data_IF_336169048820
#
_entry.id   IF_336169048820
#
_cell.length_a   1.000
_cell.length_b   1.000
_cell.length_c   1.000
_cell.angle_alpha   90.00
_cell.angle_beta   90.00
_cell.angle_gamma   90.00
#
_symmetry.space_group_name_H-M   'P 1'
#
loop_
_entity.id
_entity.type
_entity.pdbx_description
1 polymer ?
#
# COMPACT_ATOMS: atom_id res chain seq x y z
N UNK A 1 -68.06 4.47 -10.24
CA UNK A 1 -67.56 4.70 -11.11
C UNK A 1 -66.34 5.91 -10.81
N UNK A 2 -67.34 7.38 -10.81
CA UNK A 2 -65.93 7.94 -10.12
C UNK A 2 -65.11 7.70 -9.85
N UNK A 3 -65.29 7.61 -8.03
CA UNK A 3 -63.90 6.71 -7.01
C UNK A 3 -63.26 6.17 -7.67
N UNK A 4 -63.69 5.44 -8.64
CA UNK A 4 -62.50 4.33 -9.32
C UNK A 4 -61.75 5.01 -10.03
N UNK A 5 -61.78 5.91 -10.65
CA UNK A 5 -61.32 6.75 -11.81
C UNK A 5 -60.17 7.39 -10.71
N UNK A 6 -60.65 8.09 -9.87
CA UNK A 6 -59.97 9.12 -8.55
C UNK A 6 -58.72 8.26 -7.83
N UNK A 7 -59.25 7.08 -7.49
CA UNK A 7 -58.36 5.70 -6.94
C UNK A 7 -56.70 5.14 -8.01
N UNK A 8 -57.74 5.33 -9.22
CA UNK A 8 -56.71 5.04 -9.97
C UNK A 8 -55.35 5.67 -10.83
N UNK A 9 -56.49 7.43 -11.12
CA UNK A 9 -55.50 8.02 -11.13
C UNK A 9 -54.27 8.93 -10.11
N UNK A 10 -55.03 8.48 -8.97
CA UNK A 10 -53.99 8.60 -7.86
C UNK A 10 -52.60 7.81 -7.59
N UNK A 11 -53.33 6.14 -8.05
CA UNK A 11 -51.85 5.11 -7.87
C UNK A 11 -51.05 5.13 -9.32
N UNK A 12 -51.51 5.68 -10.17
CA UNK A 12 -51.26 5.85 -11.45
C UNK A 12 -49.82 6.99 -10.87
N UNK A 13 -49.95 8.05 -10.78
CA UNK A 13 -49.01 9.57 -9.50
C UNK A 13 -48.20 8.77 -8.72
N UNK A 14 -49.05 8.17 -8.23
CA UNK A 14 -47.87 7.15 -7.04
C UNK A 14 -47.11 6.54 -7.62
N UNK A 15 -47.29 5.46 -9.03
CA UNK A 15 -46.06 4.68 -9.46
C UNK A 15 -44.69 5.42 -9.92
N UNK A 16 -45.56 6.51 -10.44
CA UNK A 16 -44.94 7.51 -11.44
C UNK A 16 -43.76 8.11 -10.62
N UNK A 17 -44.56 8.32 -9.56
CA UNK A 17 -43.79 9.00 -8.76
C UNK A 17 -42.42 8.65 -7.96
N UNK A 18 -42.76 7.57 -7.47
CA UNK A 18 -41.56 6.21 -6.88
C UNK A 18 -40.78 5.88 -8.07
N UNK A 19 -41.15 5.34 -9.08
CA UNK A 19 -40.27 4.96 -9.82
C UNK A 19 -39.67 6.42 -10.77
N UNK A 20 -40.21 7.34 -10.22
CA UNK A 20 -39.47 8.59 -11.23
C UNK A 20 -38.53 9.35 -10.47
N UNK A 21 -38.43 9.20 -9.12
CA UNK A 21 -37.67 9.56 -8.37
C UNK A 21 -36.84 8.49 -8.08
N UNK A 22 -37.04 6.98 -7.68
CA UNK A 22 -36.18 6.19 -6.78
C UNK A 22 -35.29 5.53 -8.16
N UNK A 23 -36.17 5.75 -9.51
CA UNK A 23 -35.48 4.52 -10.27
C UNK A 23 -36.03 3.26 -10.41
N UNK A 24 -36.06 2.33 -11.63
CA UNK A 24 -36.52 1.13 -11.78
C UNK A 24 -36.00 0.23 -10.40
N UNK A 25 -34.79 0.47 -10.24
CA UNK A 25 -33.96 -0.78 -8.73
C UNK A 25 -34.07 -0.06 -7.41
N UNK A 26 -34.75 0.84 -7.44
CA UNK A 26 -34.62 1.78 -6.11
C UNK A 26 -33.67 2.11 -5.66
N UNK A 27 -32.03 2.81 -6.41
CA UNK A 27 -31.03 2.63 -5.91
C UNK A 27 -31.08 4.79 -5.74
N UNK A 28 -32.29 5.44 -6.19
CA UNK A 28 -31.50 6.54 -5.79
C UNK A 28 -31.84 6.83 -4.23
N UNK A 29 -31.31 7.89 -3.66
CA UNK A 29 -31.87 8.17 -2.05
C UNK A 29 -33.42 8.90 -2.40
N UNK A 30 -34.13 8.93 -1.70
CA UNK A 30 -35.54 9.12 -1.05
C UNK A 30 -35.33 11.21 -1.61
N UNK A 31 -34.48 11.33 -1.71
CA UNK A 31 -34.84 13.32 -1.43
C UNK A 31 -34.19 13.90 -2.49
N UNK A 32 -33.54 12.87 -3.85
CA UNK A 32 -33.45 13.21 -5.07
C UNK A 32 -34.63 13.60 -5.53
N UNK A 33 -35.08 14.76 -5.41
CA UNK A 33 -36.42 15.43 -5.74
C UNK A 33 -36.40 15.97 -7.43
N UNK A 34 -34.94 16.26 -8.09
CA UNK A 34 -34.84 15.77 -9.63
C UNK A 34 -33.90 14.95 -9.69
N UNK A 35 -34.27 14.46 -11.08
CA UNK A 35 -33.85 13.38 -11.40
C UNK A 35 -32.91 13.71 -12.33
N UNK A 36 -31.98 13.45 -11.92
CA UNK A 36 -30.02 13.52 -12.05
C UNK A 36 -30.06 13.21 -14.12
N UNK A 37 -30.77 12.56 -14.82
CA UNK A 37 -30.68 12.38 -16.42
C UNK A 37 -31.43 13.62 -16.82
N UNK A 38 -32.30 14.60 -16.29
CA UNK A 38 -32.84 15.55 -16.70
C UNK A 38 -31.99 16.89 -16.26
N UNK A 39 -31.97 16.67 -14.89
CA UNK A 39 -31.01 17.67 -14.20
C UNK A 39 -30.01 17.37 -13.77
N UNK A 40 -28.60 17.50 -14.13
CA UNK A 40 -27.79 16.92 -13.68
C UNK A 40 -27.01 17.76 -12.99
N UNK A 41 -27.04 18.92 -12.37
CA UNK A 41 -26.95 19.78 -12.20
C UNK A 41 -25.35 20.19 -11.81
N UNK A 42 -24.86 19.95 -10.63
CA UNK A 42 -23.31 19.91 -9.77
C UNK A 42 -22.89 18.68 -10.12
N UNK A 43 -23.49 17.87 -10.44
CA UNK A 43 -22.77 16.29 -10.36
C UNK A 43 -22.18 15.91 -11.64
N UNK A 44 -22.36 16.62 -12.81
CA UNK A 44 -22.17 16.73 -13.72
C UNK A 44 -21.27 17.25 -14.15
N UNK A 45 -19.95 17.54 -13.90
CA UNK A 45 -19.34 18.96 -14.37
C UNK A 45 -17.94 18.59 -15.29
N UNK A 46 -18.19 19.64 -16.26
CA UNK A 46 -17.00 19.40 -17.49
C UNK A 46 -15.84 19.18 -16.85
N UNK A 47 -14.93 18.66 -16.19
CA UNK A 47 -13.81 18.14 -15.75
C UNK A 47 -12.99 17.24 -15.79
N UNK A 48 -11.91 16.88 -15.69
CA UNK A 48 -11.65 15.82 -15.91
C UNK A 48 -11.24 15.40 -14.60
N UNK A 49 -11.35 14.15 -14.27
CA UNK A 49 -11.21 13.70 -12.89
C UNK A 49 -10.36 12.16 -13.06
N UNK A 50 -9.63 12.05 -12.13
CA UNK A 50 -8.06 11.04 -12.42
C UNK A 50 -9.27 9.70 -12.22
N UNK A 51 -8.06 8.68 -13.39
CA UNK A 51 -8.62 7.11 -13.14
C UNK A 51 -10.65 6.74 -14.38
N UNK A 52 -10.32 8.25 -15.06
CA UNK A 52 -11.69 7.78 -15.91
C UNK A 52 -11.44 8.34 -17.42
N UNK A 53 -12.18 7.40 -17.98
CA UNK A 53 -12.62 7.95 -19.54
C UNK A 53 -12.17 9.51 -19.97
N UNK A 54 -11.80 9.83 -20.95
CA UNK A 54 -11.42 11.26 -21.19
C UNK A 54 -11.55 11.08 -23.00
N UNK A 55 -12.53 12.25 -23.09
CA UNK A 55 -12.93 12.18 -24.68
C UNK A 55 -12.07 13.33 -25.37
N UNK A 56 -11.47 14.00 -24.45
CA UNK A 56 -10.84 14.73 -24.85
C UNK A 56 -9.44 14.55 -25.52
N UNK A 57 -8.79 13.81 -24.70
CA UNK A 57 -7.33 13.13 -25.08
C UNK A 57 -7.52 11.91 -25.96
N UNK A 58 -6.91 11.65 -27.27
CA UNK A 58 -6.65 10.78 -28.53
C UNK A 58 -6.78 9.32 -28.08
N UNK A 59 -6.15 9.34 -26.82
CA UNK A 59 -5.30 8.05 -25.84
C UNK A 59 -6.83 7.43 -24.90
N UNK A 60 -7.96 8.88 -25.01
CA UNK A 60 -8.65 7.86 -23.96
C UNK A 60 -8.61 8.16 -22.28
N UNK A 61 -7.24 8.65 -21.99
CA UNK A 61 -6.90 8.47 -20.81
C UNK A 61 -7.35 9.55 -20.04
N UNK A 62 -7.86 10.24 -18.88
CA UNK A 62 -7.98 11.69 -18.20
C UNK A 62 -6.36 11.35 -17.63
N UNK A 63 -5.66 10.16 -16.58
CA UNK A 63 -4.04 10.37 -16.67
C UNK A 63 -3.30 10.92 -17.06
N UNK A 64 -2.62 11.57 -17.45
CA UNK A 64 -1.57 12.47 -18.20
C UNK A 64 -0.26 11.81 -17.66
N UNK A 65 0.43 11.31 -18.94
CA UNK A 65 2.44 11.21 -17.85
C UNK A 65 2.79 12.52 -17.91
N UNK A 66 3.75 13.01 -16.93
CA UNK A 66 4.09 14.21 -16.38
C UNK A 66 4.96 14.41 -17.77
N UNK A 67 5.26 15.71 -18.20
CA UNK A 67 5.79 15.84 -20.10
C UNK A 67 7.57 15.96 -19.51
N UNK A 68 8.44 15.73 -19.75
CA UNK A 68 9.46 15.37 -20.14
C UNK A 68 10.46 16.80 -19.21
N UNK A 69 11.08 16.82 -18.12
CA UNK A 69 11.85 17.41 -17.60
C UNK A 69 11.13 18.08 -15.79
N UNK A 70 9.47 17.57 -15.97
CA UNK A 70 9.01 18.10 -15.03
C UNK A 70 8.93 17.39 -13.81
N UNK A 71 9.37 17.64 -12.37
CA UNK A 71 9.43 17.34 -11.84
C UNK A 71 8.50 17.65 -10.46
N UNK A 72 7.54 16.48 -10.17
CA UNK A 72 7.06 17.07 -8.81
C UNK A 72 7.53 18.04 -7.94
N UNK A 73 6.61 19.06 -7.42
CA UNK A 73 7.35 19.77 -6.64
C UNK A 73 7.17 19.24 -5.17
N UNK A 74 8.23 18.81 -4.56
CA UNK A 74 8.38 18.28 -3.02
C UNK A 74 7.64 17.38 -2.38
N UNK A 75 7.03 16.48 -3.55
CA UNK A 75 6.37 15.28 -3.19
C UNK A 75 6.75 14.47 -4.04
N UNK A 76 7.00 13.04 -3.14
CA UNK A 76 6.76 11.70 -3.82
C UNK A 76 5.86 11.16 -3.77
N UNK A 77 5.88 9.62 -4.77
CA UNK A 77 4.10 8.99 -4.71
C UNK A 77 3.55 9.15 -3.53
N UNK A 78 4.11 9.30 -2.41
CA UNK A 78 3.06 8.93 -0.97
C UNK A 78 2.87 10.52 -0.96
N UNK A 79 2.92 11.31 -1.62
CA UNK A 79 2.72 13.09 -0.53
C UNK A 79 4.25 13.08 0.17
N UNK A 80 5.22 12.83 0.01
CA UNK A 80 6.40 12.81 0.70
C UNK A 80 7.61 13.43 0.01
N UNK A 81 8.25 14.28 1.17
CA UNK A 81 9.32 15.41 0.26
C UNK A 81 10.34 14.42 -0.68
N UNK A 82 10.59 14.99 -2.08
CA UNK A 82 11.41 14.24 -2.65
C UNK A 82 13.02 14.66 -1.71
N UNK A 83 13.31 12.79 -2.09
CA UNK A 83 14.65 12.55 -1.22
C UNK A 83 15.57 12.48 -2.51
N UNK A 84 16.99 13.49 -2.13
CA UNK A 84 17.95 12.86 -3.22
C UNK A 84 19.23 12.25 -2.85
N UNK A 85 19.04 11.41 -1.76
CA UNK A 85 19.97 10.55 -1.31
C UNK A 85 20.05 9.36 -2.14
N UNK A 86 20.89 8.85 -2.43
CA UNK A 86 20.56 7.50 -3.49
C UNK A 86 20.58 6.65 -2.10
N UNK A 87 21.56 6.37 -1.53
CA UNK A 87 21.58 5.07 -1.14
C UNK A 87 20.06 5.42 -0.05
N UNK A 88 19.74 6.42 0.36
CA UNK A 88 18.26 6.20 0.99
C UNK A 88 16.94 5.91 0.33
N UNK A 89 16.88 6.46 -1.10
CA UNK A 89 15.73 6.54 -2.08
C UNK A 89 16.13 4.66 -2.94
N UNK A 90 17.35 4.26 -3.08
CA UNK A 90 17.44 2.94 -4.23
C UNK A 90 18.53 1.79 -3.23
N UNK A 91 19.20 2.62 -2.38
CA UNK A 91 19.99 1.31 -1.40
C UNK A 91 21.29 1.28 -2.27
N UNK A 92 21.46 2.20 -3.58
CA UNK A 92 22.76 1.93 -3.83
C UNK A 92 23.85 2.76 -3.70
N UNK A 93 25.14 2.53 -4.17
CA UNK A 93 25.90 3.56 -3.87
C UNK A 93 26.07 4.16 -5.54
N UNK A 94 27.20 5.34 -5.63
CA UNK A 94 27.15 5.94 -7.54
C UNK A 94 27.87 4.87 -7.68
N UNK A 95 28.42 3.74 -7.90
CA UNK A 95 28.94 2.85 -8.73
C UNK A 95 28.05 1.64 -8.97
N UNK A 96 26.62 1.81 -8.35
CA UNK A 96 25.65 0.95 -8.70
C UNK A 96 25.81 -0.79 -7.69
N UNK A 97 26.06 -0.33 -6.99
CA UNK A 97 26.45 -2.04 -6.04
C UNK A 97 25.62 -1.53 -5.13
N UNK A 98 24.87 -2.68 -4.52
CA UNK A 98 23.93 -2.12 -3.05
C UNK A 98 25.03 -1.89 -1.56
N UNK A 99 24.25 -0.81 -1.03
CA UNK A 99 24.88 -0.77 0.08
C UNK A 99 24.42 -1.52 0.98
N UNK A 100 25.65 -2.05 1.91
CA UNK A 100 25.31 -2.25 3.28
C UNK A 100 25.12 -1.49 4.60
N UNK A 101 23.78 -1.53 5.61
CA UNK A 101 24.44 -0.79 6.24
C UNK A 101 22.92 0.13 6.25
N UNK A 102 22.28 1.08 6.68
CA UNK A 102 21.19 1.74 7.00
C UNK A 102 21.99 3.17 6.50
N UNK A 103 20.95 4.22 5.72
CA UNK A 103 21.48 5.37 5.64
C UNK A 103 21.73 6.71 6.78
N UNK A 104 22.62 7.35 6.70
CA UNK A 104 23.26 8.01 8.07
C UNK A 104 21.78 8.44 8.43
N UNK A 105 21.01 9.22 7.50
CA UNK A 105 19.40 9.73 7.81
C UNK A 105 18.84 8.97 8.92
N UNK A 106 19.00 7.59 8.98
CA UNK A 106 18.19 6.88 9.37
C UNK A 106 18.59 6.55 10.81
N UNK A 107 17.68 6.91 11.99
CA UNK A 107 18.57 6.47 13.56
C UNK A 107 17.58 5.13 13.75
N UNK A 108 18.14 4.03 13.76
CA UNK A 108 18.00 2.35 14.18
C UNK A 108 17.58 2.75 15.59
N UNK A 109 16.24 2.94 16.01
CA UNK A 109 16.58 2.58 17.64
C UNK A 109 14.89 1.83 17.71
N UNK A 110 14.58 1.49 19.21
CA UNK A 110 13.53 0.66 19.45
C UNK A 110 12.49 1.43 18.78
N UNK A 111 11.61 3.25 18.77
CA UNK A 111 10.52 3.10 18.26
C UNK A 111 10.69 2.79 16.91
N UNK A 112 11.77 2.87 15.84
CA UNK A 112 11.83 2.57 14.69
C UNK A 112 11.66 0.76 14.12
N UNK A 113 12.06 0.28 15.07
CA UNK A 113 11.82 -1.09 14.94
C UNK A 113 10.45 -1.94 15.25
N UNK A 114 9.83 -1.20 16.34
CA UNK A 114 8.46 -1.05 16.69
C UNK A 114 7.48 -0.94 15.31
N UNK A 115 7.74 0.68 14.59
CA UNK A 115 7.45 0.78 13.38
C UNK A 115 7.42 0.01 11.96
N UNK A 116 8.54 -0.62 12.25
CA UNK A 116 9.31 -1.93 11.44
C UNK A 116 8.44 -2.59 11.50
N UNK A 117 7.72 -3.38 12.69
CA UNK A 117 6.67 -4.42 13.08
C UNK A 117 5.63 -4.19 12.39
N UNK A 118 5.29 -3.12 12.84
CA UNK A 118 3.70 -2.87 12.56
C UNK A 118 3.68 -3.25 10.65
N UNK A 119 4.10 -2.24 10.08
CA UNK A 119 4.84 -2.38 8.57
C UNK A 119 4.79 -3.43 8.06
N UNK A 120 6.11 -4.27 8.77
CA UNK A 120 5.90 -5.50 8.30
C UNK A 120 5.00 -6.64 8.50
N UNK A 121 4.23 -6.60 9.73
CA UNK A 121 2.87 -7.10 9.96
C UNK A 121 2.10 -7.14 8.64
N UNK A 122 1.80 -5.78 8.57
CA UNK A 122 0.58 -5.60 7.68
C UNK A 122 1.00 -5.86 5.87
N UNK A 123 2.48 -5.79 5.23
CA UNK A 123 2.41 -6.22 4.08
C UNK A 123 3.81 -7.29 3.96
N UNK A 124 3.95 -7.55 4.88
CA UNK A 124 5.06 -8.55 4.49
C UNK A 124 4.36 -10.14 5.57
N UNK A 125 4.17 -9.93 6.23
CA UNK A 125 3.69 -11.08 7.14
C UNK A 125 2.66 -12.39 6.39
N UNK A 126 1.76 -11.89 6.04
CA UNK A 126 0.95 -12.54 5.11
C UNK A 126 1.83 -13.41 4.10
N UNK A 127 2.50 -13.72 3.57
CA UNK A 127 4.00 -14.07 2.73
C UNK A 127 4.94 -14.83 3.49
N UNK A 128 5.64 -14.02 4.09
CA UNK A 128 6.52 -14.35 4.43
C UNK A 128 6.51 -15.20 6.37
N UNK A 129 5.40 -14.80 7.00
CA UNK A 129 4.88 -15.26 8.31
C UNK A 129 5.70 -14.17 9.68
N UNK A 130 5.18 -14.64 10.44
CA UNK A 130 5.16 -13.52 11.59
C UNK A 130 6.80 -13.72 11.91
N UNK A 131 7.04 -14.74 12.20
CA UNK A 131 8.86 -14.79 12.30
C UNK A 131 9.85 -14.96 10.88
N UNK A 132 9.15 -14.44 9.83
CA UNK A 132 9.97 -14.56 9.17
C UNK A 132 10.60 -15.89 8.07
N UNK A 133 10.07 -16.64 8.83
CA UNK A 133 10.40 -18.10 8.08
C UNK A 133 9.56 -18.72 6.94
N UNK A 134 9.02 -18.10 6.12
CA UNK A 134 8.37 -18.34 5.04
C UNK A 134 7.20 -18.99 4.80
N UNK A 135 6.45 -19.12 6.53
CA UNK A 135 5.52 -19.95 6.59
C UNK A 135 3.89 -18.55 6.98
N UNK A 136 3.91 -18.00 5.44
CA UNK A 136 2.42 -16.80 5.86
C UNK A 136 1.39 -17.58 5.24
N UNK A 137 0.25 -17.20 5.60
CA UNK A 137 -1.14 -17.28 4.85
C UNK A 137 -1.02 -18.05 4.05
N UNK A 138 -0.61 -17.02 2.95
CA UNK A 138 -0.96 -16.96 1.46
C UNK A 138 -0.18 -18.47 1.19
N UNK A 139 0.42 -19.14 1.93
CA UNK A 139 1.47 -20.28 1.57
C UNK A 139 0.45 -21.70 1.02
N UNK A 140 -1.18 -21.12 2.12
CA UNK A 140 -2.44 -22.23 2.31
C UNK A 140 -2.97 -22.11 1.04
N UNK A 141 -2.73 -20.95 0.18
CA UNK A 141 -3.85 -20.79 -1.29
C UNK A 141 -2.68 -20.40 -2.19
N UNK A 142 -1.50 -21.55 -2.31
CA UNK A 142 -1.01 -21.57 -2.97
C UNK A 142 0.63 -21.01 -3.73
N UNK A 143 0.72 -19.76 -2.42
CA UNK A 143 1.76 -19.17 -2.78
C UNK A 143 3.28 -20.07 -1.62
N UNK A 144 3.26 -21.12 -2.57
CA UNK A 144 4.25 -22.13 -1.72
C UNK A 144 5.71 -21.85 -1.38
N UNK A 145 6.04 -20.79 -2.34
CA UNK A 145 7.95 -20.69 -2.91
C UNK A 145 8.37 -19.19 -2.29
N UNK A 146 7.92 -18.93 -0.78
CA UNK A 146 8.11 -17.95 -0.18
C UNK A 146 9.33 -18.63 0.40
N UNK A 147 10.66 -17.83 0.14
CA UNK A 147 11.71 -17.93 1.09
C UNK A 147 11.81 -17.57 2.44
N UNK A 148 12.65 -18.21 3.32
CA UNK A 148 13.00 -17.98 4.76
C UNK A 148 13.94 -16.99 4.69
N UNK A 149 13.54 -15.95 5.74
CA UNK A 149 14.70 -14.86 5.79
C UNK A 149 15.87 -15.62 6.52
N UNK A 150 15.67 -16.54 6.95
CA UNK A 150 16.80 -17.12 7.97
C UNK A 150 18.03 -17.69 6.99
N UNK A 151 17.71 -17.93 5.95
CA UNK A 151 19.09 -19.04 4.84
C UNK A 151 20.05 -18.00 5.37
N UNK A 152 21.17 -18.40 4.70
CA UNK A 152 22.54 -17.75 5.14
C UNK A 152 22.61 -16.99 4.23
N UNK A 153 22.34 -17.17 2.89
CA UNK A 153 22.36 -16.82 1.41
C UNK A 153 21.53 -15.04 1.70
N UNK A 154 20.25 -15.02 2.26
CA UNK A 154 19.72 -14.20 3.01
C UNK A 154 19.81 -13.21 3.90
N UNK A 155 20.60 -13.53 4.89
CA UNK A 155 20.78 -12.98 5.82
C UNK A 155 22.45 -12.21 5.77
N UNK A 156 22.98 -12.81 4.15
CA UNK A 156 24.16 -12.00 3.89
C UNK A 156 24.06 -10.87 2.87
N UNK A 157 22.96 -10.95 2.35
CA UNK A 157 22.87 -10.10 1.10
C UNK A 157 22.55 -8.43 1.50
N UNK A 158 23.10 -7.36 1.15
CA UNK A 158 23.13 -6.32 1.55
C UNK A 158 21.50 -5.53 1.77
N UNK A 159 21.33 -4.56 2.77
CA UNK A 159 20.70 -3.32 2.75
C UNK A 159 19.72 -3.48 2.10
N UNK A 160 20.59 -2.36 1.39
CA UNK A 160 19.88 -1.73 -0.41
C UNK A 160 19.52 -3.10 -1.21
N UNK A 161 20.40 -4.26 -1.74
CA UNK A 161 19.31 -5.29 -2.34
C UNK A 161 18.22 -5.95 -1.55
N UNK A 162 18.38 -5.51 -0.22
CA UNK A 162 16.73 -5.81 0.31
C UNK A 162 15.85 -4.64 -0.32
N UNK A 163 15.93 -3.33 -0.04
CA UNK A 163 14.85 -2.11 -0.54
C UNK A 163 14.62 -2.63 -2.05
N UNK A 164 15.98 -2.64 -2.81
CA UNK A 164 15.92 -3.24 -4.64
C UNK A 164 14.77 -4.14 -4.58
N UNK A 165 14.53 -5.21 -3.70
CA UNK A 165 13.84 -6.01 -3.51
C UNK A 165 12.73 -5.43 -3.37
N UNK A 166 11.72 -4.92 -2.21
CA UNK A 166 10.70 -4.40 -1.86
C UNK A 166 10.14 -3.46 -2.85
N UNK A 167 11.16 -2.39 -3.68
CA UNK A 167 10.49 -1.20 -4.65
C UNK A 167 10.73 -1.93 -6.10
N UNK A 168 11.20 -3.12 -6.65
CA UNK A 168 10.60 -4.02 -7.91
C UNK A 168 10.27 -5.23 -7.95
N UNK A 169 9.86 -6.07 -6.46
CA UNK A 169 9.74 -7.32 -6.98
C UNK A 169 10.93 -8.04 -7.02
N UNK A 170 10.60 -9.47 -6.67
CA UNK A 170 11.26 -10.06 -7.58
C UNK A 170 10.79 -11.98 -7.18
N UNK A 171 10.69 -12.32 -8.26
CA UNK A 171 10.52 -13.44 -8.71
C UNK A 171 8.35 -13.22 -8.62
N UNK A 172 7.73 -13.47 -8.15
CA UNK A 172 6.67 -13.96 -7.51
C UNK A 172 6.35 -12.87 -6.71
N UNK A 173 7.08 -12.03 -5.89
CA UNK A 173 6.78 -10.68 -4.90
C UNK A 173 6.89 -9.72 -6.07
N UNK A 174 5.62 -9.11 -5.70
CA UNK A 174 5.49 -7.67 -6.67
C UNK A 174 6.14 -6.90 -5.74
N UNK A 175 6.11 -5.33 -6.48
CA UNK A 175 6.57 -4.36 -6.27
C UNK A 175 5.47 -3.69 -4.89
N UNK A 176 6.34 -2.96 -3.97
CA UNK A 176 5.82 -2.13 -2.77
C UNK A 176 6.32 -0.71 -2.34
N UNK A 177 6.55 -0.39 -3.93
CA UNK A 177 7.34 0.99 -3.90
C UNK A 177 6.03 1.88 -3.77
N UNK A 178 4.28 1.34 -4.16
CA UNK A 178 3.40 2.83 -4.12
C UNK A 178 2.82 2.23 -3.02
N UNK A 179 3.29 1.36 -1.77
CA UNK A 179 2.45 1.09 -0.66
C UNK A 179 3.43 1.42 0.90
N UNK A 180 4.50 1.50 0.47
CA UNK A 180 5.54 1.96 1.73
C UNK A 180 5.87 2.85 1.59
N UNK A 181 6.05 3.89 2.34
CA UNK A 181 7.10 4.79 2.02
C UNK A 181 8.42 4.67 2.46
N UNK A 182 9.51 5.61 2.08
CA UNK A 182 10.94 5.71 1.84
C UNK A 182 11.37 5.39 3.72
N UNK A 183 10.40 6.13 4.69
CA UNK A 183 10.97 5.47 6.24
C UNK A 183 10.89 4.12 6.34
N UNK A 184 9.11 3.82 6.09
CA UNK A 184 8.60 2.37 6.23
C UNK A 184 9.20 1.18 6.09
N UNK A 185 10.47 1.01 4.71
CA UNK A 185 10.85 0.44 3.97
C UNK A 185 12.17 0.30 4.63
N UNK A 186 12.80 1.11 5.10
CA UNK A 186 14.53 1.07 6.11
C UNK A 186 13.65 0.38 7.47
N UNK A 187 12.42 0.68 7.90
CA UNK A 187 11.86 0.08 9.07
C UNK A 187 11.53 -1.52 8.74
N UNK A 188 10.73 -1.52 8.31
CA UNK A 188 10.56 -2.61 7.86
C UNK A 188 11.71 -3.49 7.30
N UNK A 189 13.17 -3.14 6.78
CA UNK A 189 14.29 -4.02 6.54
C UNK A 189 14.76 -4.06 8.02
N UNK A 190 15.20 -3.27 8.82
CA UNK A 190 15.46 -3.08 10.24
C UNK A 190 14.66 -4.11 10.80
N UNK A 191 13.64 -4.28 11.02
CA UNK A 191 12.92 -5.42 11.36
C UNK A 191 13.18 -6.72 10.93
N UNK A 192 13.24 -6.89 9.69
CA UNK A 192 13.65 -8.30 9.35
C UNK A 192 15.29 -8.09 9.78
N UNK A 193 16.01 -7.49 10.23
CA UNK A 193 17.26 -7.98 10.45
C UNK A 193 17.07 -8.24 11.89
N UNK A 194 16.40 -8.20 12.44
CA UNK A 194 15.96 -7.72 14.08
C UNK A 194 15.51 -9.56 13.93
N UNK A 195 14.66 -9.72 13.39
CA UNK A 195 14.12 -11.00 12.81
C UNK A 195 15.54 -12.00 12.66
N UNK A 196 16.29 -11.75 11.92
CA UNK A 196 17.30 -12.91 11.91
C UNK A 196 18.61 -12.95 12.80
N UNK A 197 18.46 -11.80 13.46
CA UNK A 197 19.24 -11.89 14.84
C UNK A 197 18.48 -12.79 15.90
N UNK A 198 17.22 -12.62 16.09
CA UNK A 198 16.71 -13.19 17.33
C UNK A 198 16.64 -14.55 16.69
N UNK A 199 16.88 -15.23 15.80
CA UNK A 199 16.66 -16.60 15.39
C UNK A 199 17.97 -17.27 15.79
N UNK A 200 19.04 -16.39 15.37
CA UNK A 200 20.61 -16.75 15.65
C UNK A 200 21.00 -15.87 16.59
N UNK A 201 20.16 -15.68 17.94
CA UNK A 201 21.05 -15.13 18.48
C UNK A 201 22.43 -15.63 19.84
N UNK A 202 23.23 -15.04 19.94
CA UNK A 202 24.00 -15.91 20.57
C UNK A 202 24.37 -15.18 22.20
N UNK A 203 25.03 -15.98 22.94
CA UNK A 203 24.97 -15.68 24.29
C UNK A 203 25.33 -14.02 24.68
N UNK A 204 26.81 -13.62 23.23
CA UNK A 204 26.94 -12.34 23.20
C UNK A 204 26.10 -11.03 23.34
N UNK A 205 24.78 -11.49 22.32
CA UNK A 205 23.79 -10.21 22.01
C UNK A 205 23.08 -10.49 23.37
N UNK A 206 23.18 -11.01 24.50
CA UNK A 206 22.17 -10.72 25.83
C UNK A 206 23.17 -10.21 26.63
N UNK A 207 22.25 -8.94 27.02
CA UNK A 207 23.03 -7.60 27.65
C UNK A 207 22.93 -8.17 29.09
N UNK A 208 24.76 -8.14 29.87
CA UNK A 208 24.53 -8.63 31.21
C UNK A 208 23.93 -8.78 32.18
N UNK A 209 23.12 -7.46 32.32
CA UNK A 209 22.15 -7.41 33.50
C UNK A 209 21.43 -8.50 33.25
N UNK A 210 20.63 -9.45 32.42
CA UNK A 210 19.84 -10.14 31.49
C UNK A 210 20.66 -11.72 31.68
N UNK A 211 21.93 -11.96 31.57
CA UNK A 211 22.28 -13.19 31.15
C UNK A 211 22.02 -14.21 32.38
N UNK A 212 22.42 -13.66 33.80
CA UNK A 212 22.13 -14.38 34.96
C UNK A 212 20.83 -14.77 34.91
N UNK A 213 19.01 -14.15 34.26
CA UNK A 213 18.23 -14.52 34.11
C UNK A 213 17.59 -16.16 33.10
N UNK A 214 18.78 -16.12 32.62
CA UNK A 214 18.94 -16.67 31.20
C UNK A 214 19.60 -18.00 31.43
N UNK A 215 20.65 -18.17 32.82
CA UNK A 215 21.56 -19.10 32.60
C UNK A 215 22.54 -19.26 31.90
N UNK A 216 23.04 -17.78 31.49
CA UNK A 216 24.18 -17.65 30.51
C UNK A 216 25.29 -17.07 31.50
N UNK A 217 26.48 -17.89 31.64
CA UNK A 217 27.66 -17.45 32.46
C UNK A 217 28.67 -16.63 31.40
#
# INVERSE_FOLDING_TARGET
MRNVYLFTALAVVLLVSIFGFRGTKFTHAPMDVFPEWAFPAMRHQSKVKPQTESKFFADGRSDRPLPAGVVTANFGPLGQPLQTDAHLVTGKAADGSFVRGFPAATEVNRQFLEHGRERYSIYCAPCHGALGDGNGITKQYGMGATPTFHDERLRDIAEGEILNTILHGKGNMLSYADKLSVEDRWAVIAYVRALQRAQHGTPADVPAAHKSELGIQ
#
